data_IF_027354567547
#
_entry.id   IF_027354567547
#
_cell.length_a   1.000
_cell.length_b   1.000
_cell.length_c   1.000
_cell.angle_alpha   90.00
_cell.angle_beta   90.00
_cell.angle_gamma   90.00
#
_symmetry.space_group_name_H-M   'P 1'
#
loop_
_entity.id
_entity.type
_entity.pdbx_description
1 polymer ?
#
# COMPACT_ATOMS: atom_id res chain seq x y z
N UNK A 1 21.94 -32.09 0.69
CA UNK A 1 22.88 -31.90 -0.53
C UNK A 1 22.70 -31.31 -1.75
N UNK A 2 22.15 -29.38 -1.32
CA UNK A 2 21.62 -28.93 -2.35
C UNK A 2 22.63 -27.57 -3.25
N UNK A 3 22.93 -28.51 -4.35
CA UNK A 3 23.46 -28.36 -5.95
C UNK A 3 23.76 -26.71 -5.96
N UNK A 4 25.02 -25.92 -6.02
CA UNK A 4 24.92 -24.25 -5.96
C UNK A 4 23.80 -24.01 -7.23
N UNK A 5 23.68 -22.83 -6.84
CA UNK A 5 22.52 -22.20 -8.11
C UNK A 5 23.17 -21.62 -9.45
N UNK A 6 24.10 -22.09 -9.59
CA UNK A 6 25.13 -22.08 -11.23
C UNK A 6 24.96 -22.02 -12.30
N UNK A 7 23.38 -22.95 -12.48
CA UNK A 7 23.18 -23.60 -14.15
C UNK A 7 21.92 -22.46 -14.93
N UNK A 8 22.32 -22.97 -16.02
CA UNK A 8 21.64 -22.44 -17.36
C UNK A 8 20.06 -23.46 -17.17
N UNK A 9 20.13 -24.36 -16.04
CA UNK A 9 18.60 -25.20 -16.29
C UNK A 9 17.83 -24.44 -15.67
N UNK A 10 16.37 -24.63 -16.40
CA UNK A 10 14.99 -24.38 -15.91
C UNK A 10 14.52 -24.92 -14.95
N UNK A 11 14.54 -24.26 -13.59
CA UNK A 11 13.70 -24.48 -12.73
C UNK A 11 12.70 -24.33 -12.41
N UNK A 12 11.47 -25.32 -12.31
CA UNK A 12 10.19 -25.59 -11.81
C UNK A 12 9.32 -25.06 -10.26
N UNK A 13 8.45 -24.66 -10.72
CA UNK A 13 7.56 -24.00 -9.16
C UNK A 13 7.40 -25.34 -7.94
N UNK A 14 7.59 -25.05 -7.09
CA UNK A 14 7.39 -26.08 -5.82
C UNK A 14 6.09 -26.66 -6.43
N UNK A 15 5.32 -28.17 -6.10
CA UNK A 15 4.82 -28.99 -6.59
C UNK A 15 2.95 -28.97 -5.96
N UNK A 16 3.31 -28.37 -4.73
CA UNK A 16 2.37 -27.68 -3.73
C UNK A 16 1.84 -26.45 -4.47
N UNK A 17 2.24 -26.25 -5.11
CA UNK A 17 1.76 -24.68 -5.57
C UNK A 17 -0.29 -24.63 -6.20
N UNK A 18 0.08 -25.49 -6.98
CA UNK A 18 -1.87 -25.70 -7.30
C UNK A 18 -2.57 -25.64 -5.96
N UNK A 19 -2.11 -26.35 -5.21
CA UNK A 19 -2.83 -26.57 -4.00
C UNK A 19 -3.28 -25.07 -3.46
N UNK A 20 -2.16 -24.48 -3.01
CA UNK A 20 -2.07 -23.10 -2.28
C UNK A 20 -2.99 -22.32 -3.29
N UNK A 21 -2.77 -22.52 -4.48
CA UNK A 21 -4.14 -21.83 -5.37
C UNK A 21 -5.78 -22.25 -5.53
N UNK A 22 -5.49 -22.97 -4.79
CA UNK A 22 -7.05 -23.88 -4.78
C UNK A 22 -7.51 -23.54 -3.60
N UNK A 23 -6.65 -23.69 -2.47
CA UNK A 23 -7.48 -23.44 -0.94
C UNK A 23 -7.89 -22.26 -1.28
N UNK A 24 -7.69 -21.36 -1.75
CA UNK A 24 -8.48 -20.03 -2.00
C UNK A 24 -9.58 -20.04 -2.21
N UNK A 25 -9.80 -20.52 -3.46
CA UNK A 25 -11.06 -20.96 -4.24
C UNK A 25 -12.05 -21.74 -3.57
N UNK A 26 -11.42 -22.97 -2.86
CA UNK A 26 -12.23 -24.21 -2.16
C UNK A 26 -12.83 -23.29 -0.88
N UNK A 27 -12.12 -22.38 -0.42
CA UNK A 27 -12.43 -21.42 0.92
C UNK A 27 -13.15 -20.38 0.41
N UNK A 28 -13.34 -19.85 -0.18
CA UNK A 28 -14.24 -18.74 -0.89
C UNK A 28 -15.99 -19.74 -1.56
N UNK A 29 -15.74 -21.00 -1.97
CA UNK A 29 -16.90 -21.92 -2.25
C UNK A 29 -17.55 -21.90 -1.22
N UNK A 30 -16.77 -22.52 -0.21
CA UNK A 30 -17.02 -23.19 1.46
C UNK A 30 -18.12 -21.92 2.17
N UNK A 31 -17.12 -20.85 2.11
CA UNK A 31 -18.18 -19.77 2.66
C UNK A 31 -19.26 -19.45 1.50
N UNK A 32 -20.00 -19.91 0.70
CA UNK A 32 -21.03 -19.68 -0.11
C UNK A 32 -21.93 -20.99 0.05
N UNK A 33 -21.32 -21.96 -0.27
CA UNK A 33 -22.29 -22.99 0.09
C UNK A 33 -22.79 -23.56 1.34
N UNK A 34 -22.20 -23.38 2.47
CA UNK A 34 -22.06 -23.85 3.55
C UNK A 34 -23.17 -23.11 4.60
N UNK A 35 -23.70 -21.89 4.13
CA UNK A 35 -25.06 -20.84 4.38
C UNK A 35 -25.94 -21.36 3.66
N UNK A 36 -25.82 -21.36 2.42
CA UNK A 36 -26.73 -22.32 1.46
C UNK A 36 -27.10 -23.53 1.43
N UNK A 37 -26.40 -24.31 1.85
CA UNK A 37 -27.05 -25.82 2.85
C UNK A 37 -27.67 -25.87 4.04
N UNK A 38 -27.74 -24.63 4.59
CA UNK A 38 -28.17 -24.81 6.11
C UNK A 38 -29.26 -23.96 5.90
N UNK A 39 -29.26 -23.08 4.80
CA UNK A 39 -30.74 -22.42 5.07
C UNK A 39 -31.66 -23.76 4.15
N UNK A 40 -30.92 -24.38 3.21
CA UNK A 40 -31.94 -25.71 2.45
C UNK A 40 -32.55 -26.62 2.99
N UNK A 41 -32.43 -27.08 4.59
CA UNK A 41 -33.02 -28.17 5.53
C UNK A 41 -34.58 -28.56 5.15
N UNK A 42 -34.98 -27.93 4.28
CA UNK A 42 -36.78 -28.20 4.05
C UNK A 42 -36.21 -30.19 3.36
N UNK A 43 -37.71 -30.60 3.67
CA UNK A 43 -37.42 -32.21 3.30
C UNK A 43 -37.58 -32.37 1.92
N UNK A 44 -38.07 -31.48 1.03
CA UNK A 44 -38.38 -31.26 -0.42
C UNK A 44 -36.85 -30.89 -1.27
N UNK A 45 -36.02 -30.70 -0.30
CA UNK A 45 -34.62 -29.79 -1.22
C UNK A 45 -33.56 -30.76 -1.21
N UNK A 46 -33.62 -32.00 -0.88
CA UNK A 46 -32.84 -32.92 -1.35
C UNK A 46 -32.16 -33.03 -2.84
N UNK A 47 -33.36 -32.79 -3.79
CA UNK A 47 -33.36 -33.24 -5.36
C UNK A 47 -32.62 -31.92 -5.71
N UNK A 48 -33.43 -30.58 -4.98
CA UNK A 48 -32.77 -29.30 -5.49
C UNK A 48 -30.91 -28.77 -5.28
N UNK A 49 -30.74 -29.62 -3.95
CA UNK A 49 -29.08 -29.40 -3.52
C UNK A 49 -27.98 -30.39 -4.69
N UNK A 50 -29.05 -31.40 -5.38
CA UNK A 50 -28.15 -32.66 -5.98
C UNK A 50 -27.29 -31.37 -7.17
N UNK A 51 -27.76 -30.59 -8.20
CA UNK A 51 -27.22 -30.02 -8.86
C UNK A 51 -26.32 -28.87 -8.50
N UNK A 52 -26.65 -28.10 -7.57
CA UNK A 52 -25.38 -27.19 -7.41
C UNK A 52 -24.50 -27.37 -6.88
N UNK A 53 -25.20 -28.47 -6.23
CA UNK A 53 -23.27 -29.09 -5.42
C UNK A 53 -22.39 -29.62 -6.57
N UNK A 54 -23.09 -30.87 -7.77
CA UNK A 54 -22.63 -30.98 -8.54
C UNK A 54 -21.59 -30.15 -9.65
N UNK A 55 -22.56 -28.86 -9.69
CA UNK A 55 -21.89 -27.95 -10.77
C UNK A 55 -20.89 -27.36 -9.61
N UNK A 56 -20.89 -27.39 -8.64
CA UNK A 56 -19.58 -26.56 -7.54
C UNK A 56 -18.45 -27.48 -7.78
N UNK A 57 -18.58 -29.35 -7.31
CA UNK A 57 -17.61 -29.98 -7.90
C UNK A 57 -17.14 -30.27 -8.76
N UNK A 58 -17.97 -30.04 -9.85
CA UNK A 58 -16.98 -29.65 -11.50
C UNK A 58 -16.69 -28.31 -11.97
N UNK A 59 -16.47 -27.10 -11.12
CA UNK A 59 -16.42 -26.20 -11.48
C UNK A 59 -14.81 -26.33 -10.49
N UNK A 60 -14.58 -26.89 -9.58
CA UNK A 60 -13.81 -26.77 -9.22
C UNK A 60 -12.62 -28.29 -9.14
N UNK A 61 -12.97 -29.30 -9.88
CA UNK A 61 -12.70 -29.96 -10.42
C UNK A 61 -11.91 -29.59 -11.67
N UNK A 62 -12.63 -28.86 -12.40
CA UNK A 62 -12.17 -28.34 -13.73
C UNK A 62 -10.53 -27.45 -13.57
N UNK A 63 -11.23 -26.40 -12.53
CA UNK A 63 -9.84 -25.47 -11.52
C UNK A 63 -8.87 -26.11 -11.39
N UNK A 64 -9.15 -27.18 -10.74
CA UNK A 64 -7.83 -27.98 -9.89
C UNK A 64 -7.02 -28.88 -11.15
N UNK A 65 -7.60 -29.32 -11.99
CA UNK A 65 -7.05 -29.64 -13.19
C UNK A 65 -6.28 -28.44 -14.32
N UNK A 66 -6.52 -27.38 -13.86
CA UNK A 66 -6.22 -26.13 -14.85
C UNK A 66 -4.93 -25.57 -14.20
N UNK A 67 -5.23 -25.87 -12.76
CA UNK A 67 -3.86 -25.28 -12.23
C UNK A 67 -2.60 -26.49 -12.37
N UNK A 68 -3.18 -27.43 -11.73
CA UNK A 68 -1.95 -28.95 -12.40
C UNK A 68 -1.81 -28.29 -13.54
N UNK A 69 -1.75 -28.08 -14.27
CA UNK A 69 -1.71 -27.86 -15.81
C UNK A 69 -0.81 -27.03 -16.03
N UNK A 70 -1.33 -25.44 -15.89
CA UNK A 70 -0.96 -24.67 -15.23
C UNK A 70 0.31 -24.31 -14.65
N UNK A 71 0.73 -25.31 -13.25
CA UNK A 71 1.64 -25.57 -12.82
C UNK A 71 3.15 -26.16 -13.69
N UNK A 72 2.35 -27.57 -14.38
CA UNK A 72 3.44 -28.23 -14.86
C UNK A 72 4.00 -27.86 -15.79
N UNK A 73 3.81 -26.37 -16.63
CA UNK A 73 4.28 -25.39 -17.42
C UNK A 73 5.05 -24.75 -17.20
N UNK A 74 4.63 -24.27 -16.02
CA UNK A 74 5.42 -22.85 -15.61
C UNK A 74 6.68 -23.41 -15.24
N UNK A 75 7.97 -22.88 -15.85
CA UNK A 75 9.23 -22.70 -15.90
C UNK A 75 9.77 -21.32 -15.86
N UNK A 76 10.60 -21.43 -14.98
CA UNK A 76 11.74 -20.20 -14.89
C UNK A 76 13.06 -20.34 -14.93
N UNK A 77 14.48 -19.35 -15.59
CA UNK A 77 15.71 -19.75 -15.83
C UNK A 77 15.66 -18.13 -15.62
N UNK A 78 17.41 -17.98 -15.09
CA UNK A 78 18.17 -16.55 -15.23
C UNK A 78 19.37 -17.34 -16.17
N UNK A 79 19.28 -15.90 -17.20
CA UNK A 79 19.95 -16.48 -18.60
C UNK A 79 20.66 -15.06 -18.46
N UNK A 80 21.83 -15.18 -18.36
CA UNK A 80 22.76 -14.17 -18.93
C UNK A 80 22.24 -13.11 -18.21
N UNK A 81 21.67 -11.43 -18.92
CA UNK A 81 21.51 -10.19 -17.65
C UNK A 81 20.10 -10.48 -17.88
N UNK A 82 19.07 -11.63 -17.95
CA UNK A 82 17.69 -11.65 -17.60
C UNK A 82 16.96 -12.56 -17.16
N UNK A 83 15.59 -12.21 -16.59
CA UNK A 83 15.00 -13.56 -15.61
C UNK A 83 14.58 -13.62 -17.04
N UNK A 84 13.99 -14.83 -17.21
CA UNK A 84 13.36 -15.47 -17.91
C UNK A 84 11.90 -16.71 -17.19
N UNK A 85 10.70 -16.23 -17.54
CA UNK A 85 9.58 -16.56 -16.95
C UNK A 85 9.02 -17.27 -18.34
N UNK A 86 8.74 -18.70 -17.91
CA UNK A 86 7.55 -19.08 -19.45
C UNK A 86 6.41 -19.74 -18.44
N UNK A 87 4.91 -19.45 -19.19
CA UNK A 87 4.06 -20.10 -18.44
C UNK A 87 3.07 -20.10 -19.61
N UNK A 88 1.62 -21.03 -19.22
CA UNK A 88 0.51 -21.19 -20.29
C UNK A 88 0.42 -22.74 -21.16
N UNK A 89 -0.71 -22.81 -20.89
CA UNK A 89 -0.88 -24.42 -21.53
C UNK A 89 -1.31 -24.04 -22.88
N UNK A 90 -2.57 -23.63 -23.14
CA UNK A 90 -3.07 -23.55 -24.33
C UNK A 90 -2.20 -21.46 -25.26
N UNK A 91 -2.26 -20.87 -23.99
CA UNK A 91 -1.41 -19.60 -24.82
C UNK A 91 -0.41 -19.44 -24.05
N UNK A 92 0.89 -19.65 -24.95
CA UNK A 92 2.50 -19.98 -24.14
C UNK A 92 2.85 -18.44 -24.02
N UNK A 93 3.43 -17.71 -22.82
CA UNK A 93 3.44 -16.77 -22.57
C UNK A 93 5.57 -16.82 -21.97
N UNK A 94 6.08 -16.50 -22.72
CA UNK A 94 7.40 -16.06 -22.25
C UNK A 94 7.88 -14.80 -21.88
N UNK A 95 7.75 -14.41 -20.68
CA UNK A 95 8.58 -12.98 -20.39
C UNK A 95 9.74 -13.02 -19.73
N UNK A 96 10.53 -11.94 -20.22
CA UNK A 96 12.30 -11.80 -20.48
C UNK A 96 11.91 -10.16 -19.24
N UNK A 97 12.58 -10.35 -18.82
CA UNK A 97 12.74 -9.21 -17.64
C UNK A 97 14.20 -8.79 -17.39
N UNK A 98 14.46 -7.97 -18.12
CA UNK A 98 16.08 -7.49 -17.85
C UNK A 98 16.51 -6.97 -16.55
N UNK A 99 17.43 -7.94 -15.60
CA UNK A 99 18.14 -8.10 -14.54
C UNK A 99 18.12 -6.62 -13.82
N UNK A 100 18.70 -5.88 -15.00
CA UNK A 100 19.07 -4.35 -14.22
C UNK A 100 18.04 -3.04 -14.47
N UNK A 101 16.45 -3.94 -15.26
CA UNK A 101 15.03 -2.97 -15.10
C UNK A 101 14.50 -3.21 -13.46
N UNK A 102 15.18 -4.30 -12.40
CA UNK A 102 14.57 -4.99 -11.50
C UNK A 102 14.58 -3.84 -10.43
N UNK A 103 14.05 -3.17 -9.74
CA UNK A 103 13.53 -2.62 -9.08
C UNK A 103 13.45 -2.87 -7.30
N UNK A 104 12.51 -4.04 -7.62
CA UNK A 104 12.33 -4.51 -6.20
C UNK A 104 11.96 -6.06 -6.47
N UNK A 105 12.75 -6.80 -5.40
CA UNK A 105 12.00 -8.29 -5.01
C UNK A 105 11.15 -8.33 -3.71
N UNK A 106 10.06 -8.45 -3.85
CA UNK A 106 9.22 -8.85 -2.70
C UNK A 106 8.79 -10.05 -2.45
N UNK A 107 8.85 -10.73 -1.19
CA UNK A 107 8.42 -12.01 -1.20
C UNK A 107 6.97 -11.78 -0.28
N UNK A 108 6.23 -13.14 -0.62
CA UNK A 108 4.53 -12.65 0.04
C UNK A 108 4.47 -13.94 -0.08
N UNK A 109 4.20 -14.69 1.56
CA UNK A 109 3.57 -15.81 2.24
C UNK A 109 2.94 -15.50 2.82
N UNK A 110 1.28 -16.11 1.83
CA UNK A 110 -0.04 -16.42 2.19
C UNK A 110 -0.01 -17.13 3.26
N UNK A 111 -1.32 -17.08 4.26
CA UNK A 111 -1.81 -17.87 5.12
C UNK A 111 -1.12 -19.64 4.77
N UNK A 112 -2.29 -20.35 4.23
CA UNK A 112 -1.86 -21.66 3.39
C UNK A 112 -0.15 -22.24 2.53
N UNK A 113 0.05 -21.04 2.23
CA UNK A 113 1.72 -20.88 1.64
C UNK A 113 2.64 -21.30 2.59
N UNK A 114 2.17 -20.49 4.00
CA UNK A 114 3.12 -20.19 4.89
C UNK A 114 3.22 -22.18 5.59
N UNK A 115 2.08 -22.34 6.11
CA UNK A 115 1.45 -23.53 6.61
C UNK A 115 2.39 -24.68 5.52
N UNK A 116 2.43 -24.57 4.41
CA UNK A 116 3.44 -25.35 3.80
C UNK A 116 4.79 -24.97 3.42
N UNK A 117 5.29 -24.06 3.87
CA UNK A 117 6.75 -24.11 4.07
C UNK A 117 6.84 -23.40 2.78
N UNK A 118 6.14 -22.16 2.14
CA UNK A 118 6.23 -21.74 0.22
C UNK A 118 6.19 -20.20 0.78
N UNK A 119 6.74 -19.76 -0.42
CA UNK A 119 6.73 -18.25 0.03
C UNK A 119 6.95 -18.19 -2.06
N UNK A 120 5.91 -17.21 -1.99
CA UNK A 120 5.70 -16.20 -3.63
C UNK A 120 6.90 -14.97 -3.38
N UNK A 121 8.12 -15.01 -4.71
CA UNK A 121 8.68 -14.02 -4.98
C UNK A 121 7.79 -13.31 -5.90
N UNK A 122 7.51 -11.45 -6.30
CA UNK A 122 7.25 -10.81 -6.74
C UNK A 122 8.36 -9.72 -7.52
N UNK A 123 8.81 -9.87 -8.10
CA UNK A 123 10.04 -9.27 -9.02
C UNK A 123 9.01 -7.97 -9.46
N UNK A 124 9.49 -6.57 -9.19
CA UNK A 124 8.78 -5.51 -9.45
C UNK A 124 9.97 -4.97 -10.63
N UNK A 125 9.74 -4.81 -11.94
CA UNK A 125 10.53 -4.12 -13.02
C UNK A 125 10.02 -2.68 -13.18
N UNK A 126 10.92 -1.92 -13.84
CA UNK A 126 11.32 -0.35 -14.71
C UNK A 126 10.27 -1.18 -16.18
N UNK A 127 9.24 -0.20 -16.36
CA UNK A 127 8.97 -0.51 -17.75
C UNK A 127 7.24 -0.22 -18.28
N UNK A 128 6.68 0.27 -19.31
CA UNK A 128 5.29 0.56 -19.61
C UNK A 128 4.18 -0.33 -19.55
N UNK A 129 4.58 -1.76 -18.84
CA UNK A 129 3.85 -2.96 -18.77
C UNK A 129 3.73 -3.30 -17.87
N UNK A 130 4.57 -3.06 -16.35
CA UNK A 130 4.05 -3.48 -14.93
C UNK A 130 4.40 -4.75 -14.98
N UNK A 131 5.08 -5.61 -16.06
CA UNK A 131 5.51 -7.11 -15.71
C UNK A 131 5.87 -7.53 -14.33
N UNK A 132 4.87 -7.91 -13.59
CA UNK A 132 5.43 -8.17 -12.09
C UNK A 132 5.44 -10.02 -12.54
N UNK A 133 6.94 -9.94 -12.82
CA UNK A 133 7.45 -11.69 -12.59
C UNK A 133 7.08 -12.06 -11.40
N UNK A 134 6.18 -12.37 -11.63
CA UNK A 134 5.43 -13.94 -10.63
C UNK A 134 6.21 -14.97 -10.45
N UNK A 135 7.27 -15.68 -9.36
CA UNK A 135 8.17 -17.08 -9.52
C UNK A 135 6.85 -17.73 -8.57
N UNK A 136 5.69 -18.06 -8.76
CA UNK A 136 5.00 -18.50 -7.54
C UNK A 136 5.29 -19.89 -6.72
N UNK A 137 5.72 -19.33 -5.41
CA UNK A 137 6.22 -20.66 -4.33
C UNK A 137 7.07 -21.38 -4.80
N UNK A 138 7.72 -20.71 -4.61
CA UNK A 138 9.51 -21.57 -3.83
C UNK A 138 9.35 -21.89 -2.33
N UNK A 139 9.97 -22.77 -2.10
CA UNK A 139 10.50 -23.13 -0.49
C UNK A 139 10.44 -21.78 0.54
N UNK A 140 9.99 -21.30 1.70
CA UNK A 140 10.31 -20.40 2.37
C UNK A 140 11.68 -20.24 2.44
N UNK A 141 12.56 -21.20 2.35
CA UNK A 141 14.19 -21.58 2.76
C UNK A 141 14.78 -20.61 1.65
N UNK A 142 14.41 -21.20 0.51
CA UNK A 142 14.94 -20.74 -0.96
C UNK A 142 14.60 -19.17 -1.22
N UNK A 143 13.73 -18.47 -0.88
CA UNK A 143 13.05 -17.85 -1.33
C UNK A 143 13.68 -16.18 -0.81
N UNK A 144 14.09 -16.19 0.10
CA UNK A 144 15.18 -15.49 0.38
C UNK A 144 16.67 -14.99 -0.05
N UNK A 145 17.41 -16.54 -0.51
CA UNK A 145 18.39 -16.52 -1.33
C UNK A 145 17.94 -16.26 -2.97
N UNK A 146 17.07 -16.57 -3.47
CA UNK A 146 16.42 -16.04 -5.01
C UNK A 146 16.40 -14.53 -4.86
N UNK A 147 15.69 -14.08 -4.19
CA UNK A 147 15.74 -12.74 -3.52
C UNK A 147 17.16 -11.93 -3.52
N UNK A 148 17.94 -12.07 -2.92
CA UNK A 148 19.25 -11.99 -2.47
C UNK A 148 20.40 -11.89 -3.75
N UNK A 149 20.11 -12.89 -4.24
CA UNK A 149 20.60 -13.55 -5.97
C UNK A 149 20.18 -12.73 -7.14
N UNK A 150 18.99 -12.19 -6.91
CA UNK A 150 18.25 -10.74 -8.22
C UNK A 150 18.73 -10.16 -7.88
N UNK A 151 18.45 -9.39 -5.93
CA UNK A 151 18.60 -7.61 -6.27
C UNK A 151 20.73 -7.58 -6.47
N UNK A 152 21.59 -8.65 -6.06
CA UNK A 152 22.97 -8.79 -6.55
C UNK A 152 23.33 -8.34 -7.96
N UNK A 153 22.54 -9.20 -8.91
CA UNK A 153 22.98 -9.36 -9.83
C UNK A 153 21.75 -7.87 -10.73
N UNK A 154 20.68 -7.46 -9.87
CA UNK A 154 20.33 -6.32 -10.49
C UNK A 154 21.03 -4.86 -10.07
N UNK A 155 21.88 -4.80 -9.45
CA UNK A 155 22.86 -3.92 -9.06
C UNK A 155 24.36 -4.29 -9.76
N UNK A 156 24.42 -5.20 -10.60
CA UNK A 156 25.59 -5.49 -11.05
C UNK A 156 26.92 -5.87 -10.06
N UNK A 157 26.27 -6.81 -9.08
CA UNK A 157 27.48 -7.41 -8.67
C UNK A 157 27.25 -8.96 -8.42
N UNK A 158 28.23 -9.61 -8.41
CA UNK A 158 28.11 -11.37 -8.12
C UNK A 158 27.18 -11.90 -7.52
N UNK A 159 26.24 -12.77 -8.13
CA UNK A 159 25.55 -13.56 -7.88
C UNK A 159 25.54 -13.91 -6.42
N UNK A 160 26.59 -14.36 -5.59
CA UNK A 160 27.07 -14.80 -4.53
C UNK A 160 26.92 -13.79 -3.43
N UNK A 161 26.91 -12.19 -3.51
CA UNK A 161 27.01 -11.25 -2.86
C UNK A 161 26.18 -11.41 -1.65
N UNK A 162 26.23 -11.42 -0.83
CA UNK A 162 24.87 -11.65 0.53
C UNK A 162 24.37 -10.66 0.78
N UNK A 163 23.17 -10.16 0.72
CA UNK A 163 22.31 -9.04 0.59
C UNK A 163 22.59 -7.73 2.16
N UNK A 164 23.29 -6.80 2.39
CA UNK A 164 23.65 -5.79 3.59
C UNK A 164 22.92 -6.22 4.77
N UNK A 165 22.99 -6.63 5.84
CA UNK A 165 22.42 -6.86 7.09
C UNK A 165 21.21 -5.61 7.35
N UNK A 166 20.03 -5.73 7.05
CA UNK A 166 19.26 -4.53 7.47
C UNK A 166 19.23 -4.53 8.99
N UNK A 167 19.35 -2.99 9.27
CA UNK A 167 19.23 -2.06 10.56
C UNK A 167 17.85 -1.98 10.56
N UNK A 168 17.11 -2.34 12.39
CA UNK A 168 16.29 -2.17 12.28
C UNK A 168 15.86 -0.71 13.00
N UNK A 169 15.06 -0.31 12.25
CA UNK A 169 14.62 1.61 12.66
C UNK A 169 13.06 1.56 13.41
N UNK A 170 12.12 0.46 13.17
CA UNK A 170 10.90 0.54 13.92
C UNK A 170 10.34 -0.33 14.16
N UNK A 171 9.58 -0.76 15.15
CA UNK A 171 8.92 -2.10 15.49
C UNK A 171 7.59 -1.51 15.99
N UNK A 172 6.23 -1.60 15.54
CA UNK A 172 5.37 -0.99 16.16
C UNK A 172 4.57 -2.16 16.88
N UNK A 173 4.01 -1.88 18.56
CA UNK A 173 3.16 -2.63 19.00
C UNK A 173 2.04 -2.78 18.50
N UNK A 174 1.56 -4.15 18.21
CA UNK A 174 0.01 -4.40 18.01
C UNK A 174 -0.85 -3.99 18.75
N UNK A 175 -0.94 -3.69 19.89
CA UNK A 175 -1.79 -2.88 21.28
C UNK A 175 -1.89 -1.47 20.94
N UNK A 176 -0.83 -0.63 20.45
CA UNK A 176 -1.04 0.43 19.94
C UNK A 176 -1.85 0.29 18.69
N UNK A 177 -1.51 -0.35 17.59
CA UNK A 177 -2.17 -0.73 16.33
C UNK A 177 -3.71 -1.18 16.69
N UNK A 178 -4.07 -1.71 17.45
CA UNK A 178 -5.32 -1.95 17.56
C UNK A 178 -6.01 -0.59 17.84
N UNK A 179 -5.98 -0.51 18.83
CA UNK A 179 -6.12 0.89 19.49
C UNK A 179 -6.35 2.22 18.34
N UNK A 180 -5.16 2.24 17.77
CA UNK A 180 -5.04 3.18 16.51
C UNK A 180 -6.59 3.16 15.52
N UNK A 181 -6.35 1.06 15.65
CA UNK A 181 -7.33 1.20 14.41
C UNK A 181 -8.65 1.57 15.01
N UNK A 182 -9.01 0.88 15.89
CA UNK A 182 -10.43 1.11 16.34
C UNK A 182 -10.40 2.42 16.34
N UNK A 183 -10.17 3.73 16.74
CA UNK A 183 -10.57 5.09 16.79
C UNK A 183 -10.57 5.96 15.51
N UNK A 184 -10.62 4.68 14.31
CA UNK A 184 -10.99 5.13 12.80
C UNK A 184 -12.33 5.70 12.61
N UNK A 185 -12.38 6.92 11.91
CA UNK A 185 -14.01 7.40 11.94
C UNK A 185 -14.87 5.99 10.66
N UNK A 186 -14.46 5.29 10.17
CA UNK A 186 -15.16 4.01 9.15
C UNK A 186 -14.97 2.76 10.21
N UNK A 187 -14.93 2.56 11.13
CA UNK A 187 -15.45 1.37 12.95
C UNK A 187 -16.29 2.49 13.65
N UNK A 188 -16.26 3.66 14.22
CA UNK A 188 -16.52 4.57 15.10
C UNK A 188 -18.13 4.59 14.63
N UNK A 189 -17.95 5.59 13.57
CA UNK A 189 -19.16 6.24 12.37
C UNK A 189 -20.32 4.82 12.88
N UNK A 190 -20.00 3.43 11.79
CA UNK A 190 -21.01 2.30 11.71
C UNK A 190 -21.44 1.96 13.50
N UNK A 191 -20.27 2.02 14.53
CA UNK A 191 -20.78 1.72 15.72
C UNK A 191 -21.41 2.32 16.41
N UNK A 192 -21.89 4.24 16.10
CA UNK A 192 -22.57 5.42 16.49
C UNK A 192 -23.75 5.10 15.49
N UNK A 193 -24.09 5.02 14.51
CA UNK A 193 -25.50 4.39 13.69
C UNK A 193 -26.05 3.15 14.31
N UNK A 194 -25.29 2.34 14.95
CA UNK A 194 -25.98 1.11 15.51
C UNK A 194 -26.48 1.37 16.71
N UNK A 195 -25.72 2.02 17.97
CA UNK A 195 -26.25 2.77 18.76
C UNK A 195 -27.24 3.42 18.65
N UNK A 196 -27.75 4.51 17.79
CA UNK A 196 -28.90 4.82 17.81
C UNK A 196 -29.74 4.09 16.77
N UNK A 197 -29.27 3.64 16.54
CA UNK A 197 -30.69 2.42 15.73
C UNK A 197 -31.24 1.47 16.87
N UNK A 198 -30.38 1.32 17.73
CA UNK A 198 -30.76 -0.05 18.59
C UNK A 198 -31.60 1.46 20.07
N UNK A 199 -31.17 2.02 20.15
CA UNK A 199 -31.83 3.35 20.89
C UNK A 199 -33.21 3.66 20.11
N UNK A 200 -33.40 3.91 18.62
CA UNK A 200 -34.87 4.22 17.73
C UNK A 200 -35.51 2.76 17.74
N UNK A 201 -35.01 1.43 17.75
CA UNK A 201 -35.96 0.41 17.99
C UNK A 201 -36.49 0.41 19.07
N UNK A 202 -35.94 0.74 20.14
CA UNK A 202 -36.48 0.98 22.15
C UNK A 202 -37.57 1.67 21.83
N UNK A 203 -37.42 2.58 21.19
CA UNK A 203 -38.35 4.45 21.23
C UNK A 203 -39.84 4.07 20.31
N UNK A 204 -39.53 3.64 19.10
CA UNK A 204 -40.29 3.36 18.29
C UNK A 204 -40.10 2.08 17.41
N UNK A 205 -40.88 0.61 17.92
CA UNK A 205 -41.12 -0.47 17.58
C UNK A 205 -41.77 -0.52 16.64
N UNK A 206 -41.33 -1.28 15.57
CA UNK A 206 -41.67 -1.46 14.47
C UNK A 206 -40.79 -1.03 13.04
N UNK A 207 -40.64 0.68 12.80
CA UNK A 207 -39.45 0.79 11.71
C UNK A 207 -37.81 1.06 12.61
N UNK A 208 -38.19 1.00 13.74
CA UNK A 208 -36.58 1.11 14.74
C UNK A 208 -36.42 -0.73 14.19
N UNK A 209 -36.97 -1.80 14.06
CA UNK A 209 -36.35 -2.74 14.09
C UNK A 209 -36.43 -3.59 12.86
N UNK A 210 -36.85 -2.98 11.65
CA UNK A 210 -36.21 -2.90 10.43
C UNK A 210 -34.75 -2.15 10.12
N UNK A 211 -34.64 -1.22 10.48
CA UNK A 211 -33.41 -0.49 10.62
C UNK A 211 -32.45 -1.32 11.27
N UNK A 212 -32.64 -2.10 12.16
CA UNK A 212 -31.57 -3.06 12.63
C UNK A 212 -30.80 -3.65 11.54
N UNK A 213 -31.62 -4.62 10.76
CA UNK A 213 -30.67 -5.17 9.49
C UNK A 213 -29.71 -4.77 8.78
N UNK A 214 -30.15 -3.81 8.30
CA UNK A 214 -29.49 -2.92 7.29
C UNK A 214 -28.18 -2.50 7.96
N UNK A 215 -28.44 -1.82 9.95
CA UNK A 215 -27.84 -1.00 10.52
C UNK A 215 -26.72 -2.31 10.56
N UNK A 216 -27.13 -3.46 10.76
CA UNK A 216 -26.17 -4.61 11.36
C UNK A 216 -25.21 -5.18 10.05
N UNK A 217 -25.50 -5.10 8.70
CA UNK A 217 -24.23 -5.39 7.33
C UNK A 217 -23.69 -4.25 7.60
N UNK A 218 -24.02 -3.01 8.11
CA UNK A 218 -23.16 -2.34 7.72
C UNK A 218 -21.83 -1.97 8.98
N UNK A 219 -22.41 -2.84 10.05
CA UNK A 219 -21.05 -3.26 11.11
C UNK A 219 -20.35 -4.27 10.98
N UNK A 220 -20.93 -4.77 10.63
CA UNK A 220 -20.29 -6.24 9.94
C UNK A 220 -19.38 -5.70 9.48
N UNK A 221 -19.56 -5.08 7.82
CA UNK A 221 -18.57 -4.36 7.06
C UNK A 221 -17.54 -3.93 7.79
N UNK A 222 -18.19 -3.16 8.68
CA UNK A 222 -16.83 -2.00 9.27
C UNK A 222 -16.20 -3.22 10.46
N UNK A 223 -16.59 -4.19 10.95
CA UNK A 223 -15.81 -5.27 11.30
C UNK A 223 -14.85 -6.08 10.22
N UNK A 224 -15.30 -6.07 9.17
CA UNK A 224 -14.24 -7.57 8.59
C UNK A 224 -13.01 -5.93 7.98
N UNK A 225 -13.58 -4.75 8.04
CA UNK A 225 -12.45 -3.94 7.38
C UNK A 225 -11.42 -3.65 8.25
N UNK A 226 -12.22 -3.81 9.41
CA UNK A 226 -10.87 -3.86 10.87
C UNK A 226 -9.89 -4.57 11.15
N UNK A 227 -10.76 -6.17 11.12
CA UNK A 227 -9.98 -7.47 11.31
C UNK A 227 -8.72 -7.44 9.90
N UNK A 228 -9.33 -6.59 8.65
CA UNK A 228 -8.58 -6.61 7.57
C UNK A 228 -7.30 -5.79 7.55
N UNK A 229 -7.91 -4.74 7.71
CA UNK A 229 -7.12 -3.54 7.97
C UNK A 229 -5.93 -3.69 9.57
N UNK A 230 -6.12 -4.25 10.40
CA UNK A 230 -5.16 -5.44 11.51
C UNK A 230 -4.26 -6.47 10.81
N UNK A 231 -4.77 -7.17 10.41
CA UNK A 231 -4.54 -8.50 9.52
C UNK A 231 -3.16 -7.80 8.36
N UNK A 232 -3.28 -6.70 7.84
CA UNK A 232 -2.44 -6.05 6.59
C UNK A 232 -1.34 -5.22 7.47
N UNK A 233 -1.59 -4.59 8.84
CA UNK A 233 -0.72 -4.11 9.00
C UNK A 233 -0.02 -4.54 10.76
N UNK A 234 -0.06 -6.24 10.74
CA UNK A 234 0.11 -6.73 12.16
C UNK A 234 1.92 -6.92 11.96
N UNK A 235 2.23 -6.98 13.26
CA UNK A 235 3.74 -7.38 13.78
C UNK A 235 4.69 -6.16 12.28
N UNK A 236 4.44 -4.95 12.69
CA UNK A 236 5.20 -4.07 11.25
C UNK A 236 5.89 -3.83 12.34
N UNK A 237 7.13 -4.16 11.25
CA UNK A 237 8.61 -3.68 11.69
C UNK A 237 9.28 -2.89 10.16
N UNK A 238 10.15 -1.84 10.06
CA UNK A 238 10.34 -1.24 9.70
C UNK A 238 12.23 -1.45 9.53
N UNK A 239 13.02 -1.98 8.29
CA UNK A 239 14.62 -2.19 8.88
C UNK A 239 14.84 -1.48 7.71
N UNK A 240 15.91 -0.53 8.02
CA UNK A 240 16.79 0.28 6.46
C UNK A 240 18.07 -0.93 6.22
N UNK A 241 17.63 -1.02 4.72
CA UNK A 241 18.88 -1.43 4.31
C UNK A 241 19.45 -0.69 2.81
N UNK A 242 20.79 -0.98 2.57
CA UNK A 242 21.39 0.43 1.84
C UNK A 242 21.31 0.94 0.86
N UNK A 243 19.95 0.69 -0.24
CA UNK A 243 19.06 1.65 -1.09
C UNK A 243 17.93 1.89 -1.18
N UNK A 244 17.03 1.46 0.34
CA UNK A 244 15.76 1.60 1.06
C UNK A 244 15.26 1.23 2.44
N UNK A 245 13.96 1.31 2.37
CA UNK A 245 13.41 0.79 3.24
C UNK A 245 13.04 -0.65 3.41
N UNK A 246 13.03 -1.49 3.98
CA UNK A 246 12.26 -2.92 4.27
C UNK A 246 11.09 -3.05 5.04
N UNK A 247 10.13 -3.31 5.00
CA UNK A 247 8.47 -3.08 5.84
C UNK A 247 8.53 -4.86 5.59
N UNK A 248 8.09 -5.35 6.80
CA UNK A 248 7.82 -6.23 6.87
C UNK A 248 6.52 -6.52 7.93
N UNK A 249 5.83 -7.08 7.31
CA UNK A 249 4.34 -7.02 8.00
C UNK A 249 3.27 -7.95 7.62
N UNK A 250 1.89 -8.01 8.64
CA UNK A 250 0.67 -8.80 7.92
C UNK A 250 0.74 -10.50 9.35
N UNK A 251 -0.54 -10.72 9.54
CA UNK A 251 -0.30 -11.84 10.30
C UNK A 251 -1.11 -13.39 9.11
N UNK A 252 -1.97 -12.86 8.41
CA UNK A 252 -2.22 -14.16 7.42
C UNK A 252 -1.64 -14.36 6.44
N UNK A 253 -1.20 -13.07 5.97
CA UNK A 253 -0.01 -12.59 4.84
C UNK A 253 0.57 -12.36 4.98
N UNK A 254 2.22 -12.35 5.73
CA UNK A 254 3.25 -11.82 5.78
C UNK A 254 3.97 -11.64 4.46
N UNK A 255 4.13 -10.19 4.06
CA UNK A 255 4.23 -9.64 2.87
C UNK A 255 5.71 -8.96 3.54
N UNK A 256 6.80 -9.03 3.35
CA UNK A 256 8.72 -8.68 2.67
C UNK A 256 8.43 -7.68 1.81
N UNK A 257 8.11 -6.36 1.66
CA UNK A 257 8.31 -5.50 0.91
C UNK A 257 9.57 -4.29 1.08
N UNK A 258 9.90 -4.11 -0.13
CA UNK A 258 11.36 -2.90 0.14
C UNK A 258 10.45 -1.91 -0.88
N UNK A 259 11.47 -1.11 -0.55
CA UNK A 259 10.62 0.96 -1.27
C UNK A 259 12.31 1.50 -1.25
N UNK A 260 12.84 1.29 -2.58
CA UNK A 260 14.00 1.91 -2.63
C UNK A 260 13.71 3.99 -2.39
N UNK A 261 14.55 4.16 -1.88
CA UNK A 261 14.30 5.92 -1.20
C UNK A 261 14.34 6.73 -2.74
N UNK A 262 14.67 6.67 -4.10
CA UNK A 262 15.08 7.07 -5.35
C UNK A 262 13.43 6.99 -5.73
N UNK A 263 12.26 5.95 -5.55
CA UNK A 263 11.17 6.29 -5.65
C UNK A 263 10.24 6.48 -4.58
N UNK A 264 10.45 7.61 -3.70
CA UNK A 264 9.56 7.72 -3.35
C UNK A 264 9.38 9.49 -3.89
N UNK A 265 8.10 9.68 -3.74
CA UNK A 265 7.12 10.90 -4.43
C UNK A 265 7.11 11.97 -3.71
N UNK A 266 6.36 11.28 -2.51
CA UNK A 266 5.56 12.27 -1.63
C UNK A 266 5.61 11.29 -0.28
N UNK A 267 5.59 12.11 0.76
CA UNK A 267 5.07 11.74 2.09
C UNK A 267 3.86 12.80 2.21
N UNK A 268 3.09 11.78 3.29
CA UNK A 268 2.14 12.23 3.96
C UNK A 268 1.74 11.86 5.35
N UNK A 269 2.31 12.89 6.28
CA UNK A 269 1.82 12.49 7.62
C UNK A 269 0.22 12.36 8.22
N UNK A 270 -0.39 12.34 8.94
CA UNK A 270 -1.57 12.06 9.10
C UNK A 270 -2.17 11.97 10.68
N UNK A 271 -2.85 12.97 11.32
CA UNK A 271 -3.13 12.79 12.52
C UNK A 271 -4.59 13.16 12.87
N UNK A 272 -5.55 11.86 12.67
CA UNK A 272 -6.89 11.66 13.26
C UNK A 272 -7.15 12.70 14.31
N UNK A 273 -8.22 13.38 14.40
CA UNK A 273 -8.56 14.17 15.53
C UNK A 273 -8.27 13.31 16.83
N UNK A 274 -9.44 11.73 17.05
CA UNK A 274 -9.19 10.96 18.39
C UNK A 274 -7.20 10.72 18.72
N UNK A 275 -6.50 10.69 17.80
CA UNK A 275 -5.18 10.49 17.82
C UNK A 275 -4.34 11.75 18.44
N UNK A 276 -5.11 12.52 18.47
CA UNK A 276 -4.40 14.22 18.99
C UNK A 276 -3.87 14.20 20.11
N UNK A 277 -5.30 13.30 21.03
CA UNK A 277 -4.27 13.28 23.02
C UNK A 277 -3.15 12.33 23.30
N UNK A 278 -3.61 11.25 22.30
CA UNK A 278 -2.01 10.52 22.60
C UNK A 278 -1.01 11.08 21.31
N UNK A 279 -0.62 11.79 21.22
CA UNK A 279 0.21 12.43 20.24
C UNK A 279 0.78 11.31 19.01
N UNK A 280 -0.39 10.59 18.96
CA UNK A 280 -0.35 9.12 17.70
C UNK A 280 -0.06 9.85 16.41
N UNK A 281 0.53 9.21 15.01
CA UNK A 281 0.44 9.91 13.88
C UNK A 281 1.06 8.97 13.55
N UNK A 282 0.52 8.86 11.66
CA UNK A 282 0.62 7.34 10.56
C UNK A 282 1.48 8.56 9.59
N UNK A 283 2.63 7.74 8.72
CA UNK A 283 3.25 7.92 7.94
C UNK A 283 2.87 6.81 6.44
N UNK A 284 2.75 7.64 5.61
CA UNK A 284 2.32 6.99 3.84
C UNK A 284 3.51 8.19 3.38
N UNK A 285 3.41 7.16 1.74
CA UNK A 285 4.59 7.26 1.41
C UNK A 285 3.73 7.13 -0.39
N UNK A 286 3.72 8.07 -1.08
CA UNK A 286 3.54 7.63 -2.25
C UNK A 286 4.74 6.91 -2.92
N UNK A 287 4.83 6.23 -4.28
CA UNK A 287 5.88 5.90 -4.77
C UNK A 287 5.48 5.62 -6.42
N UNK A 288 6.35 6.13 -6.94
CA UNK A 288 6.10 6.11 -8.28
C UNK A 288 6.07 4.73 -9.12
N UNK A 289 4.50 4.55 -9.76
CA UNK A 289 4.52 3.83 -10.57
C UNK A 289 3.89 3.93 -11.53
N UNK A 290 4.47 2.44 -12.11
CA UNK A 290 4.35 2.55 -13.87
C UNK A 290 2.86 1.34 -13.63
N UNK A 291 2.37 2.01 -14.70
CA UNK A 291 0.79 1.27 -15.23
C UNK A 291 0.89 -0.33 -14.80
N UNK A 292 0.21 -0.76 -14.04
CA UNK A 292 0.38 -2.05 -14.19
C UNK A 292 -0.98 -2.39 -14.88
N UNK A 293 -1.55 -3.28 -15.66
CA UNK A 293 -2.62 -3.73 -16.03
C UNK A 293 -3.48 -4.08 -14.95
N UNK A 294 -4.74 -4.12 -15.20
CA UNK A 294 -5.81 -4.87 -14.18
C UNK A 294 -6.02 -5.94 -14.46
N UNK A 295 -5.40 -6.49 -14.04
CA UNK A 295 -5.66 -8.27 -14.08
C UNK A 295 -6.73 -8.20 -13.09
N UNK A 296 -7.64 -8.95 -12.79
CA UNK A 296 -8.83 -8.87 -12.29
C UNK A 296 -8.40 -9.75 -10.90
N UNK A 297 -7.59 -10.47 -10.38
CA UNK A 297 -7.26 -11.05 -9.20
C UNK A 297 -6.69 -10.31 -8.06
N UNK A 298 -6.12 -9.13 -8.31
CA UNK A 298 -5.49 -8.16 -6.92
C UNK A 298 -6.58 -7.14 -6.49
N UNK A 299 -7.75 -7.48 -6.34
CA UNK A 299 -8.55 -6.44 -5.83
C UNK A 299 -7.85 -5.73 -4.58
N UNK A 300 -6.78 -6.18 -3.73
CA UNK A 300 -5.89 -5.63 -2.59
C UNK A 300 -5.24 -4.94 -3.25
N UNK A 301 -4.07 -4.81 -4.46
CA UNK A 301 -3.03 -3.97 -5.00
C UNK A 301 -2.92 -2.72 -5.43
N UNK A 302 -4.26 -2.31 -5.61
CA UNK A 302 -4.51 -1.32 -6.82
C UNK A 302 -4.39 0.23 -6.07
N UNK A 303 -3.60 1.03 -6.00
CA UNK A 303 -3.49 2.12 -5.47
C UNK A 303 -3.53 2.28 -4.06
N UNK A 304 -3.02 1.45 -3.52
CA UNK A 304 -2.87 1.71 -1.76
C UNK A 304 -1.55 2.43 -1.31
N UNK A 305 -1.92 4.03 -1.08
CA UNK A 305 -0.37 4.49 -0.30
C UNK A 305 0.39 3.72 0.34
N UNK A 306 1.53 3.20 0.25
CA UNK A 306 2.16 2.42 1.40
C UNK A 306 2.30 3.08 2.42
N UNK A 307 1.64 1.86 3.46
CA UNK A 307 1.87 2.64 4.64
C UNK A 307 3.55 2.33 5.30
N UNK A 308 4.04 3.60 6.03
CA UNK A 308 5.65 2.86 6.41
C UNK A 308 5.19 2.83 7.70
N UNK A 309 4.76 4.04 8.41
CA UNK A 309 4.34 3.85 9.96
C UNK A 309 2.99 3.81 10.41
N UNK A 310 2.51 2.52 10.86
CA UNK A 310 0.82 2.86 10.66
C UNK A 310 0.19 3.47 11.95
N UNK A 311 0.68 3.65 12.89
CA UNK A 311 0.61 4.38 14.65
C UNK A 311 2.13 4.26 14.92
N UNK A 312 2.39 5.71 15.61
CA UNK A 312 3.46 5.55 16.54
C UNK A 312 3.17 6.86 16.80
N UNK A 313 4.15 7.52 18.22
CA UNK A 313 4.88 8.68 18.74
C UNK A 313 4.81 9.61 17.36
N UNK A 314 4.51 11.01 17.59
CA UNK A 314 5.03 12.34 16.94
C UNK A 314 7.04 11.92 16.44
N UNK A 315 7.68 11.16 17.58
CA UNK A 315 9.20 11.11 17.90
C UNK A 315 9.40 10.56 16.83
N UNK A 316 8.75 9.37 16.77
CA UNK A 316 9.18 8.61 16.05
C UNK A 316 8.69 8.45 14.29
N UNK A 317 7.88 8.96 14.51
CA UNK A 317 7.50 9.07 12.90
C UNK A 317 8.63 10.54 12.46
N UNK A 318 8.40 11.22 13.53
CA UNK A 318 10.14 12.26 12.44
C UNK A 318 11.35 11.55 11.94
N UNK A 319 11.20 11.03 13.31
CA UNK A 319 12.51 10.23 12.87
C UNK A 319 12.79 9.61 11.76
N UNK A 320 11.59 8.78 11.02
CA UNK A 320 11.34 7.91 10.07
C UNK A 320 11.36 8.47 8.34
N UNK A 321 10.64 9.89 9.19
CA UNK A 321 10.56 11.26 8.18
C UNK A 321 12.03 11.94 7.74
N UNK A 322 12.53 11.47 8.51
CA UNK A 322 14.02 12.48 8.43
C UNK A 322 15.01 11.80 7.66
N UNK A 323 14.95 10.17 8.21
CA UNK A 323 15.59 9.23 6.97
C UNK A 323 15.44 8.99 5.05
N UNK A 324 13.41 9.28 5.32
CA UNK A 324 13.65 9.53 3.91
C UNK A 324 13.40 10.87 3.61
N UNK A 325 13.09 11.34 3.99
CA UNK A 325 13.60 13.23 3.62
C UNK A 325 14.30 13.94 4.63
N UNK A 326 15.93 13.68 4.20
CA UNK A 326 16.50 14.58 5.29
C UNK A 326 16.00 16.27 5.51
N UNK A 327 16.48 16.50 6.66
CA UNK A 327 15.70 18.21 6.92
C UNK A 327 14.25 18.86 6.56
N UNK A 328 13.52 17.89 6.70
CA UNK A 328 12.43 17.47 5.71
C UNK A 328 11.64 18.43 7.62
N UNK A 329 11.51 19.57 7.64
CA UNK A 329 10.37 20.44 8.51
C UNK A 329 9.43 20.39 8.66
N UNK A 330 8.68 19.77 9.67
CA UNK A 330 6.61 20.31 9.10
C UNK A 330 6.15 21.24 10.45
N UNK A 331 7.05 21.65 10.69
CA UNK A 331 6.44 22.86 11.38
C UNK A 331 6.15 23.98 10.22
N UNK A 332 4.97 24.99 10.25
CA UNK A 332 4.84 25.95 8.96
C UNK A 332 5.29 27.09 9.89
N UNK A 333 6.29 28.01 9.02
CA UNK A 333 6.50 29.39 9.30
C UNK A 333 5.13 29.91 9.60
N UNK A 334 5.63 31.45 10.27
CA UNK A 334 4.73 32.60 10.28
C UNK A 334 4.63 32.67 8.67
N UNK A 335 3.02 33.19 8.42
CA UNK A 335 2.32 33.78 7.40
C UNK A 335 2.74 32.50 6.35
N UNK A 336 2.66 31.11 6.81
CA UNK A 336 2.08 29.52 6.17
C UNK A 336 0.51 29.53 5.67
N UNK A 337 0.14 30.27 6.36
CA UNK A 337 -1.52 30.43 6.48
C UNK A 337 -2.25 31.29 5.57
N UNK A 338 -3.54 30.60 5.18
CA UNK A 338 -4.04 31.69 4.06
C UNK A 338 -4.63 32.84 4.50
N UNK A 339 -5.19 33.82 3.82
CA UNK A 339 -5.11 35.13 4.09
C UNK A 339 -6.87 35.17 4.63
N UNK A 340 -7.08 36.54 5.78
CA UNK A 340 -8.54 36.08 6.30
C UNK A 340 -9.78 36.12 5.75
N UNK A 341 -10.05 36.40 4.36
CA UNK A 341 -10.89 36.16 3.15
C UNK A 341 -11.23 34.58 2.69
N UNK A 342 -9.80 33.86 3.09
CA UNK A 342 -10.50 32.51 2.60
C UNK A 342 -11.39 31.78 3.65
N UNK A 343 -11.88 32.64 4.59
CA UNK A 343 -12.30 32.12 6.05
C UNK A 343 -13.99 32.27 5.15
N UNK A 344 -14.68 32.45 4.24
CA UNK A 344 -15.49 32.97 3.36
C UNK A 344 -15.64 31.58 2.42
N UNK A 345 -14.55 31.08 1.97
CA UNK A 345 -14.51 29.81 1.53
C UNK A 345 -14.67 28.61 2.22
N UNK A 346 -14.01 28.69 2.92
CA UNK A 346 -13.69 27.59 3.80
C UNK A 346 -13.47 27.41 5.45
N UNK A 347 -14.54 28.63 5.54
CA UNK A 347 -15.10 28.32 7.15
C UNK A 347 -14.39 27.45 8.33
N UNK A 348 -15.06 25.93 8.16
CA UNK A 348 -14.51 24.96 8.79
C UNK A 348 -13.03 24.36 8.71
N UNK A 349 -12.89 24.55 7.79
CA UNK A 349 -10.92 24.03 7.10
C UNK A 349 -9.98 24.72 7.41
N UNK A 350 -10.34 26.40 7.31
CA UNK A 350 -9.16 27.61 7.76
C UNK A 350 -8.10 27.26 8.45
N UNK A 351 -8.48 27.04 9.20
CA UNK A 351 -7.41 27.08 10.96
C UNK A 351 -5.87 25.88 10.80
N UNK A 352 -7.12 24.96 10.21
CA UNK A 352 -5.81 23.54 9.47
C UNK A 352 -5.37 23.93 8.24
N UNK A 353 -5.74 24.99 7.36
CA UNK A 353 -4.97 25.03 6.81
C UNK A 353 -3.62 26.04 6.27
N UNK A 354 -2.45 25.32 5.88
CA UNK A 354 -1.05 25.84 5.45
C UNK A 354 -0.38 25.52 4.23
N UNK A 355 0.37 26.29 3.89
CA UNK A 355 0.82 25.89 2.63
C UNK A 355 2.14 26.76 3.05
N UNK A 356 3.80 25.92 2.64
CA UNK A 356 5.14 26.31 2.49
C UNK A 356 5.95 25.49 1.82
N UNK A 357 7.07 26.04 1.77
CA UNK A 357 7.85 25.87 1.02
C UNK A 357 9.58 26.47 1.82
N UNK A 358 10.67 25.49 1.27
CA UNK A 358 12.10 25.26 1.83
C UNK A 358 12.64 24.95 0.24
N UNK A 359 14.23 24.80 1.04
CA UNK A 359 15.23 24.80 -0.44
C UNK A 359 14.78 23.20 -0.72
N UNK A 360 14.54 22.38 -0.31
CA UNK A 360 14.21 21.07 -0.80
C UNK A 360 12.93 20.52 -1.25
N UNK A 361 11.89 20.92 -0.38
CA UNK A 361 10.53 20.13 -0.12
C UNK A 361 9.66 21.66 -0.01
N UNK A 362 8.43 21.18 -0.85
CA UNK A 362 7.07 21.96 -0.22
C UNK A 362 6.21 21.17 0.33
N UNK A 363 5.42 21.94 1.37
CA UNK A 363 4.92 21.26 2.24
C UNK A 363 3.29 22.10 1.78
N UNK A 364 2.26 21.13 1.85
CA UNK A 364 0.39 21.60 2.17
C UNK A 364 0.44 20.90 3.28
N UNK A 365 -0.33 21.49 4.40
CA UNK A 365 -1.32 21.14 5.53
C UNK A 365 -2.66 20.96 5.19
N UNK A 366 -3.80 20.54 5.40
CA UNK A 366 -4.64 20.22 5.29
C UNK A 366 -5.71 19.84 6.31
N UNK A 367 -7.15 19.57 6.51
CA UNK A 367 -7.93 18.74 7.29
C UNK A 367 -8.20 19.03 8.43
N UNK A 368 -9.52 19.19 9.01
CA UNK A 368 -9.83 19.58 10.34
C UNK A 368 -9.94 18.25 11.07
N UNK A 369 -10.83 17.13 10.45
CA UNK A 369 -11.30 15.40 11.22
C UNK A 369 -9.88 14.85 11.53
N UNK A 370 -9.20 15.29 10.14
CA UNK A 370 -8.14 14.16 9.59
C UNK A 370 -7.30 15.34 9.28
N UNK A 371 -6.33 15.38 9.67
CA UNK A 371 -4.79 16.69 9.51
C UNK A 371 -3.98 15.76 8.98
N UNK A 372 -3.82 16.73 8.03
CA UNK A 372 -2.79 15.92 6.76
C UNK A 372 -1.89 16.83 6.58
N UNK A 373 -0.27 16.58 6.33
CA UNK A 373 0.80 17.79 5.92
C UNK A 373 1.04 16.52 4.99
N UNK A 374 1.68 17.21 3.59
CA UNK A 374 2.13 16.37 2.55
C UNK A 374 3.11 17.38 2.67
N UNK A 375 4.32 16.04 2.34
CA UNK A 375 5.68 16.24 1.50
C UNK A 375 6.25 16.47 0.25
N UNK A 376 6.60 17.00 -0.46
CA UNK A 376 7.30 16.99 -1.81
C UNK A 376 8.55 17.33 -2.02
N UNK A 377 9.28 16.32 -2.33
CA UNK A 377 10.56 17.38 -2.46
C UNK A 377 10.60 17.86 -4.25
N UNK A 378 11.18 19.17 -4.01
CA UNK A 378 11.11 19.78 -5.40
C UNK A 378 11.97 19.40 -6.77
N UNK A 379 12.73 18.18 -6.28
CA UNK A 379 13.19 17.67 -7.47
C UNK A 379 12.07 16.80 -8.32
N UNK A 380 11.03 16.39 -7.87
CA UNK A 380 10.09 15.26 -8.12
C UNK A 380 9.18 15.98 -8.36
N UNK A 381 8.98 17.09 -8.46
CA UNK A 381 7.82 17.77 -9.11
C UNK A 381 7.67 17.59 -10.51
N UNK A 382 6.39 17.30 -11.49
CA UNK A 382 5.91 16.95 -12.62
C UNK A 382 5.18 18.04 -13.09
N UNK A 383 4.80 18.41 -12.44
CA UNK A 383 3.52 20.16 -13.07
C UNK A 383 3.17 20.32 -11.88
N UNK A 384 2.38 22.03 -12.14
CA UNK A 384 2.04 22.61 -10.84
C UNK A 384 1.15 23.20 -12.01
N UNK A 385 -0.55 23.19 -11.04
CA UNK A 385 -1.79 23.77 -11.90
C UNK A 385 -2.07 24.64 -10.96
N UNK A 386 -2.18 25.86 -11.18
CA UNK A 386 -3.32 26.71 -10.73
C UNK A 386 -4.72 26.73 -11.22
N UNK A 387 -5.15 26.56 -10.40
CA UNK A 387 -6.53 26.60 -10.02
C UNK A 387 -7.44 27.71 -9.15
N UNK A 388 -8.73 28.24 -10.10
CA UNK A 388 -9.51 29.14 -9.58
C UNK A 388 -10.97 29.09 -10.04
N UNK A 389 -11.74 28.41 -9.16
CA UNK A 389 -13.20 28.48 -9.01
C UNK A 389 -14.09 30.16 -8.82
N UNK A 390 -15.08 29.95 -9.30
CA UNK A 390 -16.00 31.76 -9.30
C UNK A 390 -15.68 32.10 -7.85
N UNK A 391 -15.89 31.69 -6.76
CA UNK A 391 -15.84 32.21 -5.52
C UNK A 391 -14.60 32.52 -5.11
N UNK A 392 -13.45 31.51 -5.57
CA UNK A 392 -11.89 31.97 -5.60
C UNK A 392 -11.95 33.67 -6.17
N UNK A 393 -12.49 33.44 -7.61
CA UNK A 393 -11.89 34.92 -8.04
C UNK A 393 -12.38 35.94 -7.28
N UNK A 394 -13.92 36.06 -7.12
CA UNK A 394 -14.08 36.89 -6.47
C UNK A 394 -13.68 37.29 -5.24
N UNK A 395 -12.96 36.39 -4.40
CA UNK A 395 -12.01 36.89 -3.26
C UNK A 395 -10.75 37.08 -3.71
N UNK A 396 -10.35 36.92 -5.05
CA UNK A 396 -8.79 37.10 -5.01
C UNK A 396 -7.94 35.85 -4.15
N UNK A 397 -8.74 34.74 -4.56
CA UNK A 397 -7.79 33.74 -4.14
C UNK A 397 -7.53 32.44 -5.19
N UNK A 398 -6.59 31.67 -4.87
CA UNK A 398 -5.92 30.73 -6.06
C UNK A 398 -5.59 29.38 -5.21
N UNK A 399 -5.71 28.19 -5.69
CA UNK A 399 -5.15 26.90 -5.43
C UNK A 399 -4.18 26.69 -6.42
N UNK A 400 -3.19 26.70 -5.62
CA UNK A 400 -1.51 25.78 -6.39
C UNK A 400 -1.84 24.27 -6.27
N UNK A 401 -1.88 23.07 -6.78
CA UNK A 401 -1.94 21.81 -7.16
C UNK A 401 -0.25 21.65 -7.67
N UNK A 402 0.22 20.46 -6.96
CA UNK A 402 1.75 20.34 -7.17
C UNK A 402 1.64 19.06 -7.16
N UNK A 403 1.83 18.51 -9.02
CA UNK A 403 1.90 16.69 -9.08
C UNK A 403 3.14 16.16 -9.18
N UNK A 404 3.15 15.01 -8.73
CA UNK A 404 4.34 14.26 -8.63
C UNK A 404 4.21 13.11 -9.20
N UNK A 405 5.07 12.14 -10.04
CA UNK A 405 4.84 10.73 -10.78
C UNK A 405 3.76 9.78 -9.61
N UNK A 406 3.62 10.28 -8.42
CA UNK A 406 3.01 9.27 -7.58
C UNK A 406 1.39 9.31 -7.65
N UNK A 407 1.33 9.95 -8.46
CA UNK A 407 -0.57 10.44 -8.96
C UNK A 407 -1.84 9.72 -7.64
N UNK A 408 -1.19 9.86 -6.57
CA UNK A 408 -1.96 9.77 -5.08
C UNK A 408 -2.20 10.86 -4.97
N UNK A 409 -1.41 11.71 -4.03
CA UNK A 409 -1.28 12.90 -3.77
C UNK A 409 -0.22 14.04 -4.19
N UNK A 410 -0.63 15.08 -4.15
CA UNK A 410 0.11 16.17 -4.56
C UNK A 410 0.07 16.97 -3.14
N UNK A 411 0.67 17.75 -3.29
CA UNK A 411 0.77 19.53 -1.75
C UNK A 411 -0.02 20.01 -2.95
N UNK A 412 -1.22 20.63 -2.21
CA UNK A 412 -2.19 21.45 -2.38
C UNK A 412 -2.06 22.96 -1.34
N UNK A 413 -1.56 23.72 -1.82
CA UNK A 413 -1.64 25.24 -1.24
C UNK A 413 -3.06 25.84 -1.39
N UNK A 414 -4.02 25.34 -0.91
CA UNK A 414 -5.56 26.00 -0.67
C UNK A 414 -5.79 27.31 -0.31
N UNK A 415 -6.89 27.64 -1.31
CA UNK A 415 -7.34 29.30 -0.66
C UNK A 415 -6.21 30.49 -0.59
N UNK A 416 -4.74 30.57 -1.14
CA UNK A 416 -3.75 31.49 -0.75
C UNK A 416 -4.34 32.44 -2.07
N UNK A 417 -3.80 33.77 -1.57
CA UNK A 417 -4.16 34.67 -2.42
C UNK A 417 -3.25 34.74 -3.42
N UNK A 418 -3.63 35.10 -4.66
CA UNK A 418 -3.82 35.09 -6.15
C UNK A 418 -2.27 35.40 -6.61
N UNK A 419 -1.95 36.63 -6.06
CA UNK A 419 -0.58 37.45 -6.51
C UNK A 419 0.44 36.46 -5.68
N UNK A 420 0.38 35.92 -4.75
CA UNK A 420 1.51 34.95 -3.88
C UNK A 420 0.89 33.65 -4.58
N UNK A 421 0.37 33.04 -4.46
CA UNK A 421 -0.20 31.87 -5.83
C UNK A 421 1.05 32.01 -7.41
N UNK A 422 0.82 33.48 -8.24
CA UNK A 422 1.39 33.76 -9.07
C UNK A 422 3.25 33.72 -8.72
N UNK A 423 3.40 34.28 -7.50
CA UNK A 423 5.07 34.15 -7.19
C UNK A 423 5.27 32.73 -6.92
N UNK A 424 4.79 32.43 -6.59
CA UNK A 424 5.10 30.41 -5.71
C UNK A 424 5.31 29.60 -7.17
N UNK A 425 4.72 29.98 -7.99
CA UNK A 425 4.51 29.05 -9.08
C UNK A 425 5.62 29.52 -10.21
N UNK A 426 5.89 30.95 -10.23
CA UNK A 426 7.51 30.87 -10.95
C UNK A 426 8.56 30.20 -9.94
N UNK A 427 8.60 30.76 -8.87
CA UNK A 427 9.56 30.22 -8.02
C UNK A 427 9.58 28.67 -7.64
N UNK A 428 8.92 28.28 -7.55
CA UNK A 428 8.74 26.74 -7.40
C UNK A 428 9.45 25.93 -8.98
N UNK A 429 8.80 26.37 -10.20
CA UNK A 429 9.16 26.11 -11.26
C UNK A 429 10.36 26.29 -11.73
N UNK A 430 11.19 27.56 -11.33
CA UNK A 430 12.42 27.07 -11.10
C UNK A 430 13.60 26.86 -10.18
N UNK A 431 12.83 26.51 -9.03
CA UNK A 431 13.48 25.60 -7.78
C UNK A 431 13.36 23.73 -8.27
N UNK A 432 12.83 23.80 -8.78
CA UNK A 432 12.59 22.45 -8.92
C UNK A 432 12.91 22.15 -10.30
N UNK A 433 13.30 22.73 -11.59
CA UNK A 433 14.15 22.67 -12.26
C UNK A 433 15.73 22.93 -11.83
N UNK A 434 16.07 23.38 -10.81
CA UNK A 434 17.35 23.65 -10.18
C UNK A 434 17.71 22.43 -9.63
N UNK A 435 16.51 21.83 -8.64
CA UNK A 435 17.07 20.43 -7.95
C UNK A 435 17.31 19.41 -8.72
N UNK A 436 16.77 19.20 -9.99
CA UNK A 436 16.58 18.09 -10.60
C UNK A 436 17.92 18.18 -11.53
N UNK A 437 18.70 18.67 -11.59
CA UNK A 437 20.18 18.90 -11.90
C UNK A 437 21.29 18.79 -10.74
N UNK A 438 20.71 19.39 -9.23
CA UNK A 438 21.65 19.06 -8.27
C UNK A 438 22.09 17.73 -8.07
N UNK A 439 23.05 16.81 -7.38
CA UNK A 439 23.68 15.62 -7.47
C UNK A 439 22.56 15.02 -6.11
N UNK A 440 22.36 14.22 -6.17
CA UNK A 440 21.29 13.53 -4.99
C UNK A 440 21.63 13.04 -3.81
N UNK A 441 21.31 13.93 -2.86
CA UNK A 441 21.85 14.09 -1.26
C UNK A 441 22.27 12.55 -0.71
N UNK A 442 23.91 12.26 -0.50
CA UNK A 442 24.26 11.09 0.02
C UNK A 442 23.21 10.68 1.18
N UNK A 443 22.79 9.80 1.35
CA UNK A 443 22.09 9.35 2.26
C UNK A 443 22.68 8.83 3.52
N UNK A 444 23.70 9.73 4.02
CA UNK A 444 24.88 9.42 5.30
C UNK A 444 24.11 10.75 6.04
N UNK A 445 23.44 10.60 6.71
CA UNK A 445 23.07 11.54 7.91
C UNK A 445 22.95 10.45 9.17
N UNK A 446 23.88 10.34 10.53
CA UNK A 446 23.93 9.33 11.48
C UNK A 446 22.64 9.82 12.52
N UNK A 447 21.13 9.76 11.99
CA UNK A 447 20.16 10.52 13.10
C UNK A 447 19.87 9.33 14.38
N UNK A 448 20.63 9.36 15.81
CA UNK A 448 20.67 8.89 16.45
C UNK A 448 18.95 8.19 16.84
N UNK A 449 18.56 7.06 17.27
CA UNK A 449 16.97 6.65 17.45
C UNK A 449 16.79 7.20 18.34
N UNK A 450 15.91 7.98 18.44
CA UNK A 450 14.95 8.44 20.09
C UNK A 450 14.73 6.80 21.12
N UNK A 451 15.08 7.39 22.06
CA UNK A 451 14.65 6.35 23.23
C UNK A 451 13.57 5.91 23.58
#
# INVERSE_FOLDING_TARGET
>A
MIAPPGGTDWRRLHPLTPLVRFGRLILAVALITVPYLESSRSPRGKFELFYPVLVWAALIGLGTIGAIVSWAVTRWRIEGADLRIESGFIRRQSVRIPLSRIQAVDIVAPLIARVLGLAEVRVVSAGRGGEHGRLAYLTAQEAPAVRARLLALAHGLSAETPEPPAVPLLHVDNGRLIAGLSMRAHVLVPLAVMVVAIVSAVIAPGPGVAALGSVLTIVVGAGVALVRAFNEDFDFSINEAGDGLRLDRGLLQRRHETIPFGRIQAVRLMQPLLWRPFGWWRLEVDVARQHAPRDGSDQGGGQQARTLVPVAPRAHVLWVLARVFPDAGIAPPAGAEPPARALLKAPLSYHYLAAWYGNRYVYARTGRVQQATVVVPLAKIQSLRLRQGPVQRWLRLATLDVDTAGRRWGASARCRDEAEVQRMLWELTERARLARHAPAPSAMATAVAPA
#
